data_IF_014626397239
#
_entry.id   IF_014626397239
#
_cell.length_a   1.000
_cell.length_b   1.000
_cell.length_c   1.000
_cell.angle_alpha   90.00
_cell.angle_beta   90.00
_cell.angle_gamma   90.00
#
_symmetry.space_group_name_H-M   'P 1'
#
loop_
_entity.id
_entity.type
_entity.pdbx_description
1 polymer ?
#
# COMPACT_ATOMS: atom_id res chain seq x y z
N UNK A 1 -14.89 6.30 -4.39
CA UNK A 1 -15.18 6.00 -3.25
C UNK A 1 -14.12 5.22 -2.93
N UNK A 2 -13.05 5.74 -1.67
CA UNK A 2 -11.97 5.47 -1.22
C UNK A 2 -12.40 3.95 -0.50
N UNK A 3 -11.03 3.33 -0.20
CA UNK A 3 -11.20 2.38 0.60
C UNK A 3 -11.00 2.58 2.50
N UNK A 4 -12.16 2.11 2.79
CA UNK A 4 -12.12 1.89 4.25
C UNK A 4 -11.63 0.95 5.38
N UNK A 5 -11.30 0.95 6.24
CA UNK A 5 -11.40 -0.02 7.32
C UNK A 5 -11.99 0.54 8.47
N UNK A 6 -13.53 -0.48 9.48
CA UNK A 6 -13.64 0.26 10.05
C UNK A 6 -12.95 -0.83 11.60
N UNK A 7 -12.49 0.02 12.34
CA UNK A 7 -11.22 -0.65 13.71
C UNK A 7 -12.78 -0.89 14.37
N UNK A 8 -13.03 -1.76 15.30
CA UNK A 8 -13.96 -2.33 16.01
C UNK A 8 -12.99 -2.69 17.41
N UNK A 9 -13.77 -1.77 18.18
CA UNK A 9 -12.76 -2.19 19.97
C UNK A 9 -14.12 -2.29 20.80
N UNK A 10 -15.23 -2.85 20.48
CA UNK A 10 -16.57 -2.78 20.94
C UNK A 10 -16.12 -4.21 22.09
N UNK A 11 -17.03 -3.67 23.05
CA UNK A 11 -16.42 -4.20 24.87
C UNK A 11 -17.59 -3.74 25.11
N UNK A 12 -18.58 -4.52 26.06
CA UNK A 12 -19.73 -4.47 27.10
C UNK A 12 -19.65 -3.34 28.27
N UNK A 13 -20.39 -2.18 28.54
CA UNK A 13 -20.27 -1.48 29.67
C UNK A 13 -18.81 -0.54 29.38
N UNK A 14 -18.27 -0.57 28.39
CA UNK A 14 -17.12 0.12 28.52
C UNK A 14 -17.63 1.87 27.67
N UNK A 15 -16.67 2.83 27.90
CA UNK A 15 -16.43 3.61 27.06
C UNK A 15 -14.51 3.98 26.51
N UNK A 16 -15.04 4.90 25.17
CA UNK A 16 -13.84 4.69 24.22
C UNK A 16 -13.30 5.65 24.39
N UNK A 17 -12.18 6.02 23.94
CA UNK A 17 -11.39 7.71 23.45
C UNK A 17 -10.33 6.94 22.06
N UNK A 18 -10.89 8.17 21.24
CA UNK A 18 -10.00 7.56 20.36
C UNK A 18 -9.09 8.89 19.96
N UNK A 19 -8.11 8.53 19.12
CA UNK A 19 -6.84 9.27 18.98
C UNK A 19 -7.45 11.04 18.24
N UNK A 20 -8.74 11.01 17.16
CA UNK A 20 -8.98 11.81 17.11
C UNK A 20 -9.83 13.01 17.77
N UNK A 21 -10.32 12.11 19.44
CA UNK A 21 -11.40 12.46 20.17
C UNK A 21 -12.31 11.68 20.07
N UNK A 22 -13.10 11.00 19.52
CA UNK A 22 -14.04 10.19 19.26
C UNK A 22 -14.71 8.97 19.95
N UNK A 23 -15.62 8.58 20.38
CA UNK A 23 -15.97 8.28 22.02
C UNK A 23 -16.86 6.80 21.74
N UNK A 24 -17.08 6.54 20.10
CA UNK A 24 -17.55 5.22 19.67
C UNK A 24 -17.09 4.27 19.98
N UNK A 25 -17.70 3.27 19.92
CA UNK A 25 -17.09 2.09 20.08
C UNK A 25 -16.49 1.04 18.79
N UNK A 26 -16.84 1.94 17.72
CA UNK A 26 -15.41 1.95 16.49
C UNK A 26 -15.30 3.26 16.42
N UNK A 27 -14.63 3.18 15.13
CA UNK A 27 -13.88 3.97 14.18
C UNK A 27 -13.56 3.58 13.04
N UNK A 28 -14.21 4.60 12.15
CA UNK A 28 -13.92 4.32 10.31
C UNK A 28 -12.48 5.00 9.57
N UNK A 29 -11.59 4.65 9.43
CA UNK A 29 -10.42 4.82 8.95
C UNK A 29 -10.33 4.70 7.32
N UNK A 30 -9.87 6.11 6.96
CA UNK A 30 -9.66 6.24 5.40
C UNK A 30 -8.69 7.02 5.21
N UNK A 31 -7.35 6.48 6.23
CA UNK A 31 -6.29 7.34 5.66
C UNK A 31 -4.84 6.64 6.10
N UNK A 32 -4.03 6.59 5.65
CA UNK A 32 -2.53 6.05 6.84
C UNK A 32 -2.28 6.92 7.70
N UNK A 33 -2.17 6.40 8.91
CA UNK A 33 -2.25 7.35 10.36
C UNK A 33 -2.11 6.04 11.15
N UNK A 34 -1.26 6.47 12.44
CA UNK A 34 -1.49 5.86 13.63
C UNK A 34 -2.69 5.79 14.44
N UNK A 35 -3.18 4.92 14.58
CA UNK A 35 -4.48 4.78 15.03
C UNK A 35 -4.62 4.07 16.88
N UNK A 36 -5.20 4.59 17.75
CA UNK A 36 -5.24 4.82 18.78
C UNK A 36 -6.63 4.46 19.49
N UNK A 37 -6.90 3.76 20.73
CA UNK A 37 -8.25 3.48 21.71
C UNK A 37 -7.74 3.00 22.76
N UNK A 38 -8.45 4.03 23.73
CA UNK A 38 -8.36 3.29 25.36
C UNK A 38 -9.95 3.33 25.09
N UNK A 39 -9.83 2.11 26.12
CA UNK A 39 -11.20 1.58 26.37
C UNK A 39 -10.77 1.40 27.73
N UNK A 40 -12.15 1.93 28.33
CA UNK A 40 -12.19 1.77 30.38
C UNK A 40 -13.73 1.19 30.54
N UNK A 41 -13.22 0.34 31.49
CA UNK A 41 -14.64 -0.78 32.03
C UNK A 41 -15.03 -0.45 33.57
N UNK A 42 -15.20 -0.22 33.95
CA UNK A 42 -15.42 -0.98 35.42
C UNK A 42 -14.75 -1.18 36.03
N UNK A 43 -13.95 -2.38 35.61
CA UNK A 43 -12.40 -2.64 36.13
C UNK A 43 -11.24 -2.70 36.24
N UNK A 44 -11.19 -1.89 34.65
CA UNK A 44 -9.79 -1.71 33.77
C UNK A 44 -10.28 -0.54 32.90
N UNK A 45 -8.65 -0.39 32.67
CA UNK A 45 -8.71 0.55 31.03
C UNK A 45 -7.50 0.13 30.68
N UNK A 46 -7.44 0.16 29.79
CA UNK A 46 -5.99 -0.62 28.37
C UNK A 46 -6.15 0.17 27.34
N UNK A 47 -5.04 0.61 26.70
CA UNK A 47 -4.98 1.39 25.64
C UNK A 47 -4.47 0.35 24.15
N UNK A 48 -4.92 0.30 23.14
CA UNK A 48 -3.68 -0.09 22.20
C UNK A 48 -4.26 0.94 21.10
N UNK A 49 -2.81 0.44 20.26
CA UNK A 49 -2.35 1.17 19.06
C UNK A 49 -2.11 0.36 17.47
N UNK A 50 -2.29 0.98 16.64
CA UNK A 50 -2.42 0.35 15.03
C UNK A 50 -1.43 1.28 14.64
N UNK A 51 -0.71 0.84 13.73
CA UNK A 51 -0.25 1.51 12.51
C UNK A 51 -1.09 0.87 11.15
N UNK A 52 -2.29 2.00 10.68
CA UNK A 52 -2.77 1.42 9.13
C UNK A 52 -2.09 2.32 8.09
N UNK A 53 -1.70 1.71 7.47
CA UNK A 53 -1.47 1.98 5.79
C UNK A 53 -2.25 1.33 4.76
N UNK A 54 -2.60 2.59 4.11
CA UNK A 54 -3.37 2.47 2.67
C UNK A 54 -2.32 2.77 1.50
N UNK A 55 -2.24 1.85 1.05
CA UNK A 55 -1.56 1.55 -0.24
C UNK A 55 -2.02 2.29 -1.57
N UNK A 56 -2.00 3.56 -2.27
CA UNK A 56 -2.57 3.77 -3.07
C UNK A 56 -1.57 2.95 -4.38
N UNK A 57 -3.16 1.81 -5.15
CA UNK A 57 -2.00 0.80 -5.85
C UNK A 57 -2.69 1.73 -7.69
N UNK A 58 -1.73 2.60 -7.63
CA UNK A 58 -1.62 3.00 -9.16
C UNK A 58 -1.34 1.86 -10.24
N UNK A 59 -2.49 1.69 -11.21
CA UNK A 59 -1.85 0.75 -12.40
C UNK A 59 -0.62 1.01 -12.53
N UNK A 60 0.58 0.02 -12.52
CA UNK A 60 1.21 0.02 -13.26
C UNK A 60 1.54 0.29 -14.39
N UNK A 61 2.54 1.28 -15.20
CA UNK A 61 2.04 2.00 -16.81
C UNK A 61 4.34 2.16 -16.61
N UNK A 62 4.23 1.15 -18.13
CA UNK A 62 5.82 1.38 -18.60
C UNK A 62 6.13 2.37 -19.40
N UNK A 63 4.90 3.39 -19.28
CA UNK A 63 5.07 4.81 -20.59
C UNK A 63 4.84 4.37 -21.35
N UNK A 64 4.87 5.35 -22.64
CA UNK A 64 4.28 5.12 -23.78
C UNK A 64 5.50 5.06 -24.61
N UNK A 65 5.24 3.92 -25.48
CA UNK A 65 6.26 3.75 -26.76
C UNK A 65 7.44 4.46 -27.04
N UNK A 66 7.99 3.73 -27.14
CA UNK A 66 9.53 4.88 -28.10
C UNK A 66 10.48 4.24 -28.65
N UNK A 67 11.03 4.78 -29.19
CA UNK A 67 11.94 4.68 -30.12
C UNK A 67 13.40 4.69 -29.88
N UNK A 68 13.95 3.73 -29.73
CA UNK A 68 15.49 3.22 -29.52
C UNK A 68 16.66 3.79 -30.85
N UNK A 69 17.55 4.48 -30.36
CA UNK A 69 18.36 4.48 -31.51
C UNK A 69 20.19 3.25 -31.57
N UNK A 70 20.48 3.49 -32.39
CA UNK A 70 21.03 2.07 -32.06
C UNK A 70 22.63 3.10 -30.97
N UNK A 71 22.95 2.25 -29.66
CA UNK A 71 23.87 2.70 -28.87
C UNK A 71 23.04 3.17 -27.82
N UNK A 72 21.63 3.69 -27.94
CA UNK A 72 21.27 4.13 -26.59
C UNK A 72 20.66 3.22 -25.92
N UNK A 73 20.55 3.37 -24.66
CA UNK A 73 19.71 2.75 -23.42
C UNK A 73 18.70 3.80 -22.72
N UNK A 74 17.41 2.89 -23.09
CA UNK A 74 16.50 3.51 -21.69
C UNK A 74 16.47 2.83 -20.58
N UNK A 75 15.75 2.85 -19.54
CA UNK A 75 15.76 2.81 -18.25
C UNK A 75 13.93 2.67 -18.01
N UNK A 76 13.85 0.90 -17.98
CA UNK A 76 12.29 1.40 -17.55
C UNK A 76 12.22 1.30 -16.06
N UNK A 77 11.41 1.71 -15.65
CA UNK A 77 11.34 2.31 -14.40
C UNK A 77 10.09 1.41 -13.72
N UNK A 78 9.55 0.49 -13.16
CA UNK A 78 8.75 -0.17 -12.96
C UNK A 78 8.50 -0.11 -11.05
N UNK A 79 9.09 0.67 -10.47
CA UNK A 79 9.16 1.00 -9.18
C UNK A 79 7.48 1.32 -8.30
N UNK A 80 6.98 0.95 -7.67
CA UNK A 80 5.70 0.98 -7.66
C UNK A 80 5.62 0.81 -6.05
N UNK A 81 5.00 1.91 -4.84
CA UNK A 81 4.40 1.81 -3.71
C UNK A 81 4.20 1.12 -3.26
N UNK A 82 4.86 0.03 -2.42
CA UNK A 82 4.27 -1.23 -1.48
C UNK A 82 4.53 -2.27 -2.73
N UNK A 83 5.03 -2.14 -3.51
CA UNK A 83 5.91 -3.67 -4.27
C UNK A 83 6.93 -4.18 -3.50
N UNK A 84 6.47 -5.73 -3.08
CA UNK A 84 7.50 -6.56 -2.77
C UNK A 84 8.01 -7.24 -3.84
N UNK A 85 8.06 -7.23 -4.73
CA UNK A 85 8.36 -8.56 -5.66
C UNK A 85 8.28 -7.96 -7.51
N UNK A 86 8.97 -7.90 -8.48
CA UNK A 86 8.60 -7.66 -9.98
C UNK A 86 9.70 -9.22 -10.54
N UNK A 87 9.05 -9.38 -11.37
CA UNK A 87 9.72 -10.48 -13.05
C UNK A 87 9.42 -9.76 -14.14
N UNK A 88 10.83 -9.69 -14.83
CA UNK A 88 10.59 -9.06 -16.07
C UNK A 88 10.70 -10.74 -16.98
N UNK A 89 10.65 -10.33 -18.25
CA UNK A 89 10.33 -11.24 -19.42
C UNK A 89 11.59 -11.92 -19.52
N UNK A 90 12.52 -11.65 -18.89
CA UNK A 90 13.84 -12.13 -19.13
C UNK A 90 14.50 -12.90 -17.43
N UNK A 91 13.27 -12.90 -16.65
CA UNK A 91 13.72 -13.41 -15.11
C UNK A 91 14.56 -12.46 -14.78
N UNK A 92 14.60 -11.86 -14.67
CA UNK A 92 15.25 -10.38 -13.94
C UNK A 92 14.35 -9.41 -12.89
N UNK A 93 14.39 -9.44 -11.59
CA UNK A 93 13.37 -9.25 -10.74
C UNK A 93 14.06 -7.41 -10.00
N UNK A 94 14.87 -6.79 -10.66
CA UNK A 94 15.28 -5.63 -10.09
C UNK A 94 13.96 -4.63 -10.91
N UNK A 95 13.82 -3.80 -9.96
CA UNK A 95 12.74 -2.31 -10.54
C UNK A 95 13.15 -1.59 -11.78
N UNK A 96 14.16 -1.67 -12.41
CA UNK A 96 15.10 -0.85 -12.98
C UNK A 96 15.33 -2.35 -14.16
N UNK A 97 14.79 -1.59 -15.39
CA UNK A 97 15.28 -2.75 -16.55
C UNK A 97 16.18 -2.10 -17.55
N UNK A 98 17.48 -1.87 -18.21
CA UNK A 98 17.96 -1.65 -19.19
C UNK A 98 17.50 -2.12 -20.13
N UNK A 99 16.93 -1.40 -21.47
CA UNK A 99 16.45 -1.56 -22.58
C UNK A 99 17.58 -0.71 -23.60
N UNK A 100 18.26 -1.88 -24.45
CA UNK A 100 19.28 -1.53 -25.38
C UNK A 100 18.88 -2.64 -27.01
N UNK A 101 17.55 -3.31 -26.92
CA UNK A 101 17.21 -3.40 -28.15
C UNK A 101 16.26 -3.33 -28.25
N UNK A 102 15.58 -3.11 -29.24
CA UNK A 102 14.03 -3.07 -29.95
C UNK A 102 13.31 -4.20 -29.38
N UNK A 103 12.58 -4.27 -29.33
CA UNK A 103 10.98 -5.60 -28.59
C UNK A 103 10.18 -4.93 -27.60
N UNK A 104 9.03 -6.15 -27.72
CA UNK A 104 8.29 -5.90 -26.57
C UNK A 104 8.52 -6.38 -25.07
N UNK A 105 8.60 -5.64 -24.10
CA UNK A 105 8.95 -5.22 -22.80
C UNK A 105 7.74 -5.79 -22.03
N UNK A 106 7.40 -7.12 -20.93
CA UNK A 106 6.69 -6.99 -19.91
C UNK A 106 7.58 -7.38 -18.63
N UNK A 107 6.52 -6.80 -17.30
CA UNK A 107 7.05 -6.92 -16.49
C UNK A 107 5.55 -7.73 -15.42
N UNK A 108 5.83 -8.24 -14.40
CA UNK A 108 5.00 -8.64 -13.74
C UNK A 108 5.48 -8.15 -12.51
N UNK A 109 4.28 -7.27 -11.35
CA UNK A 109 4.74 -6.83 -10.21
C UNK A 109 3.34 -7.38 -9.45
N UNK A 110 4.41 -7.69 -8.02
CA UNK A 110 3.56 -7.98 -6.66
C UNK A 110 3.51 -6.87 -5.59
N UNK A 111 2.43 -6.47 -4.98
CA UNK A 111 2.53 -5.55 -3.88
C UNK A 111 1.89 -6.19 -2.70
N UNK A 112 1.54 -5.87 -1.58
CA UNK A 112 1.32 -5.84 -0.64
C UNK A 112 0.03 -6.70 -0.72
N UNK A 113 -1.01 -5.45 -1.37
CA UNK A 113 -2.28 -6.00 -1.54
C UNK A 113 -2.75 -6.85 -2.95
N UNK A 114 -2.38 -6.79 -3.60
CA UNK A 114 -2.51 -7.24 -4.98
C UNK A 114 -1.50 -7.59 -6.19
N UNK A 115 -1.75 -8.96 -6.87
CA UNK A 115 -0.83 -9.22 -7.91
C UNK A 115 -0.97 -8.53 -9.57
N UNK A 116 -0.12 -8.06 -10.66
CA UNK A 116 -0.49 -7.38 -11.84
C UNK A 116 0.52 -7.97 -12.75
#
# INVERSE_FOLDING_TARGET
MGDFVLLDATNEDASYQWQDGSTNSSLTATQTGNYSVTVTTLCETQSNNALLTFIDETSPELGQDTFLCEGDTIFLDFSLPGSNNYIWQDGSTDPIYPVTLGGEYTARVTTQCNSF
#
